data_IF_982151681519
#
_entry.id   IF_982151681519
#
_cell.length_a   1.000
_cell.length_b   1.000
_cell.length_c   1.000
_cell.angle_alpha   90.00
_cell.angle_beta   90.00
_cell.angle_gamma   90.00
#
_symmetry.space_group_name_H-M   'P 1'
#
loop_
_entity.id
_entity.type
_entity.pdbx_description
1 polymer ?
#
# COMPACT_ATOMS: atom_id res chain seq x y z
N UNK A 1 20.94 -0.83 1.88
CA UNK A 1 22.16 -0.85 2.02
C UNK A 1 22.73 -1.99 3.45
N UNK A 2 22.26 -1.70 4.22
CA UNK A 2 22.48 -2.63 5.44
C UNK A 2 22.42 -3.72 5.35
N UNK A 3 21.21 -4.38 4.99
CA UNK A 3 20.91 -6.09 4.94
C UNK A 3 21.66 -6.62 4.08
N UNK A 4 22.39 -6.08 2.99
CA UNK A 4 23.74 -7.05 1.75
C UNK A 4 24.59 -6.42 2.47
N UNK A 5 24.85 -5.64 3.18
CA UNK A 5 26.56 -6.00 3.75
C UNK A 5 26.14 -7.29 4.97
N UNK A 6 25.35 -7.02 5.98
CA UNK A 6 25.03 -8.14 7.00
C UNK A 6 24.90 -9.17 6.24
N UNK A 7 24.25 -9.79 4.66
CA UNK A 7 24.20 -11.04 4.72
C UNK A 7 25.78 -11.61 4.07
N UNK A 8 26.74 -10.54 3.34
CA UNK A 8 27.83 -10.88 2.60
C UNK A 8 28.82 -11.87 3.32
N UNK A 9 28.81 -12.95 2.69
CA UNK A 9 29.29 -14.21 3.30
C UNK A 9 29.09 -15.13 4.03
N UNK A 10 27.82 -15.38 4.15
CA UNK A 10 26.63 -16.42 4.22
C UNK A 10 26.06 -17.08 3.09
N UNK A 11 26.69 -18.58 3.60
CA UNK A 11 26.40 -19.69 2.88
C UNK A 11 25.48 -19.80 2.24
N UNK A 12 24.04 -19.99 3.07
CA UNK A 12 23.00 -19.96 2.64
C UNK A 12 21.63 -18.38 2.66
N UNK A 13 21.02 -18.07 1.81
CA UNK A 13 20.43 -17.07 1.83
C UNK A 13 18.62 -17.37 1.05
N UNK A 14 18.08 -16.52 1.72
CA UNK A 14 16.66 -16.46 1.17
C UNK A 14 16.03 -15.16 1.17
N UNK A 15 15.37 -14.80 0.56
CA UNK A 15 13.92 -13.50 0.54
C UNK A 15 13.04 -14.42 0.22
N UNK A 16 12.06 -14.13 1.07
CA UNK A 16 10.62 -14.24 1.28
C UNK A 16 9.35 -13.07 1.10
N UNK A 17 8.99 -12.60 0.27
CA UNK A 17 8.09 -11.73 -0.37
C UNK A 17 6.99 -11.71 -0.48
N UNK A 18 5.98 -10.96 -0.70
CA UNK A 18 4.30 -11.42 -1.60
C UNK A 18 4.40 -9.48 -2.59
N UNK A 19 5.96 -9.23 -2.32
CA UNK A 19 5.68 -7.94 -3.23
C UNK A 19 7.13 -7.77 -3.61
N UNK A 20 7.90 -8.59 -3.99
CA UNK A 20 9.35 -8.49 -4.85
C UNK A 20 9.78 -6.85 -5.36
N UNK A 21 9.10 -6.21 -5.92
CA UNK A 21 9.05 -5.14 -6.29
C UNK A 21 7.96 -4.03 -6.35
N UNK A 22 7.74 -3.70 -5.52
CA UNK A 22 6.26 -3.04 -5.08
C UNK A 22 5.59 -1.51 -6.32
N UNK A 23 7.48 -1.09 -6.27
CA UNK A 23 6.68 0.13 -6.79
C UNK A 23 7.56 0.23 -8.44
N UNK A 24 8.91 -0.73 -8.53
CA UNK A 24 9.56 -0.83 -10.11
C UNK A 24 10.22 -1.96 -9.99
N UNK A 25 10.12 -2.58 -11.14
CA UNK A 25 11.13 -4.19 -11.63
C UNK A 25 12.46 -3.53 -11.28
N UNK A 26 13.03 -2.57 -11.25
CA UNK A 26 14.51 -1.93 -10.88
C UNK A 26 14.63 -2.83 -8.88
N UNK A 27 13.43 -2.85 -8.22
CA UNK A 27 13.91 -3.07 -6.95
C UNK A 27 14.30 -4.72 -6.75
N UNK A 28 14.15 -5.06 -8.22
CA UNK A 28 14.99 -6.78 -8.35
C UNK A 28 16.18 -6.61 -8.36
N UNK A 29 17.02 -5.45 -8.40
CA UNK A 29 18.49 -5.51 -7.91
C UNK A 29 18.73 -5.47 -6.84
N UNK A 30 17.98 -5.53 -6.29
CA UNK A 30 18.30 -5.30 -4.45
C UNK A 30 18.48 -7.13 -4.09
N UNK A 31 17.54 -7.69 -4.48
CA UNK A 31 17.58 -9.23 -3.79
C UNK A 31 18.61 -9.91 -4.94
N UNK A 32 18.85 -9.59 -6.23
CA UNK A 32 19.74 -10.28 -7.08
C UNK A 32 21.19 -10.01 -6.86
N UNK A 33 21.44 -9.03 -5.74
CA UNK A 33 23.00 -8.85 -5.15
C UNK A 33 22.94 -9.28 -3.75
N UNK A 34 21.84 -9.16 -3.28
CA UNK A 34 21.95 -10.05 -1.70
C UNK A 34 21.86 -11.47 -2.11
N UNK A 35 21.23 -12.03 -2.69
CA UNK A 35 21.31 -13.45 -2.81
C UNK A 35 22.60 -13.82 -3.90
N UNK A 36 23.73 -13.00 -4.26
CA UNK A 36 24.85 -13.45 -5.05
C UNK A 36 24.93 -13.33 -6.25
N UNK A 37 23.89 -13.22 -6.75
CA UNK A 37 23.32 -13.55 -8.52
C UNK A 37 23.81 -12.29 -9.34
N UNK A 38 24.29 -11.01 -9.09
CA UNK A 38 25.07 -9.90 -9.90
C UNK A 38 25.69 -9.47 -8.55
N UNK A 39 27.28 -8.55 -8.82
CA UNK A 39 27.94 -7.93 -7.92
C UNK A 39 27.62 -7.16 -7.39
N UNK A 40 26.97 -6.57 -8.15
CA UNK A 40 26.50 -4.75 -7.74
C UNK A 40 24.76 -4.44 -8.28
N UNK A 41 24.09 -3.66 -7.61
CA UNK A 41 22.54 -3.27 -8.47
C UNK A 41 23.46 -2.51 -9.53
N UNK A 42 24.11 -1.78 -9.75
CA UNK A 42 24.46 -0.95 -11.03
C UNK A 42 24.66 -2.08 -12.30
N UNK A 43 25.57 -3.36 -11.97
CA UNK A 43 25.57 -3.98 -12.98
C UNK A 43 24.01 -5.26 -13.26
N UNK A 44 23.69 -5.19 -12.64
CA UNK A 44 22.12 -5.71 -12.90
C UNK A 44 20.94 -4.99 -14.03
N UNK A 45 21.31 -3.39 -13.18
CA UNK A 45 20.20 -2.24 -14.32
C UNK A 45 21.46 -1.97 -15.32
N UNK A 46 22.86 -1.84 -15.74
CA UNK A 46 22.93 -1.66 -16.81
C UNK A 46 22.58 -3.17 -17.60
N UNK A 47 22.52 -4.00 -17.08
CA UNK A 47 22.54 -5.44 -17.96
C UNK A 47 20.61 -5.37 -18.54
N UNK A 48 19.52 -5.31 -18.04
CA UNK A 48 18.31 -4.71 -18.35
C UNK A 48 17.53 -3.57 -18.25
N UNK A 49 18.38 -2.58 -18.16
CA UNK A 49 17.45 -1.36 -18.00
C UNK A 49 18.03 -0.35 -18.92
N UNK A 50 18.31 0.81 -19.21
CA UNK A 50 18.28 2.09 -19.71
C UNK A 50 18.24 2.80 -18.76
N UNK A 51 19.25 4.10 -18.49
CA UNK A 51 18.87 5.56 -17.84
C UNK A 51 18.77 6.31 -18.64
N UNK A 52 17.26 6.78 -18.64
CA UNK A 52 16.36 8.14 -19.28
C UNK A 52 17.00 9.62 -18.39
N UNK A 53 17.42 9.42 -17.25
CA UNK A 53 17.42 10.36 -16.62
C UNK A 53 18.72 11.71 -16.78
N UNK A 54 18.57 12.50 -17.46
CA UNK A 54 19.71 13.51 -17.29
C UNK A 54 20.18 14.16 -16.05
N UNK A 55 19.16 14.47 -14.77
CA UNK A 55 19.75 15.38 -13.50
C UNK A 55 19.42 14.16 -12.80
N UNK A 56 18.32 13.36 -12.84
CA UNK A 56 18.02 12.16 -11.66
C UNK A 56 18.08 10.87 -12.66
N UNK A 57 18.15 10.01 -12.08
CA UNK A 57 18.57 8.39 -12.21
C UNK A 57 16.99 7.75 -12.57
N UNK A 58 16.84 7.75 -13.69
CA UNK A 58 15.21 7.10 -14.19
C UNK A 58 15.64 6.15 -15.13
N UNK A 59 15.36 4.84 -14.43
CA UNK A 59 15.79 3.63 -15.19
C UNK A 59 14.51 3.04 -15.62
N UNK A 60 14.61 2.56 -17.27
CA UNK A 60 13.50 1.74 -17.75
C UNK A 60 14.20 0.76 -18.20
N UNK A 61 13.44 -0.31 -18.29
CA UNK A 61 13.43 -1.74 -18.98
C UNK A 61 14.07 -1.59 -20.67
N UNK A 62 15.07 -2.01 -20.80
CA UNK A 62 14.54 -2.26 -22.43
C UNK A 62 13.58 -2.43 -23.16
N UNK A 63 13.40 -2.92 -24.11
CA UNK A 63 12.58 -2.80 -25.29
C UNK A 63 12.22 -4.21 -25.56
N UNK A 64 13.55 -4.60 -25.66
CA UNK A 64 13.74 -5.97 -25.55
C UNK A 64 14.04 -7.05 -24.88
N UNK A 65 14.15 -6.53 -23.55
CA UNK A 65 14.97 -7.08 -22.05
C UNK A 65 13.71 -8.10 -21.42
N UNK A 66 12.38 -7.73 -21.68
CA UNK A 66 11.21 -8.16 -20.66
C UNK A 66 11.74 -10.05 -20.68
N UNK A 67 11.19 -10.21 -21.90
CA UNK A 67 11.75 -11.71 -21.65
C UNK A 67 13.21 -12.31 -21.04
N UNK A 68 14.21 -11.68 -21.53
CA UNK A 68 15.37 -12.13 -21.10
C UNK A 68 15.48 -12.08 -19.73
N UNK A 69 14.90 -10.73 -18.73
CA UNK A 69 14.84 -9.95 -17.63
C UNK A 69 14.23 -11.64 -16.92
N UNK A 70 12.73 -11.71 -17.14
CA UNK A 70 11.89 -12.44 -16.16
C UNK A 70 12.26 -13.98 -16.45
N UNK A 71 13.18 -14.40 -17.68
CA UNK A 71 14.06 -15.68 -17.67
C UNK A 71 15.19 -15.82 -16.59
N UNK A 72 15.75 -14.39 -16.29
CA UNK A 72 17.05 -14.84 -15.86
C UNK A 72 16.68 -14.66 -14.31
N UNK A 73 14.97 -13.98 -14.02
CA UNK A 73 14.91 -14.57 -12.85
C UNK A 73 14.27 -15.12 -12.56
N UNK A 74 13.30 -16.40 -13.54
CA UNK A 74 13.52 -17.90 -12.85
C UNK A 74 14.39 -18.61 -12.61
N UNK A 75 15.71 -18.08 -13.07
CA UNK A 75 16.88 -19.34 -12.82
C UNK A 75 16.99 -19.15 -11.23
N UNK A 76 16.87 -17.98 -10.12
CA UNK A 76 16.89 -18.62 -8.96
C UNK A 76 15.81 -17.78 -8.06
N UNK A 77 14.46 -17.46 -8.91
CA UNK A 77 13.27 -16.80 -8.00
C UNK A 77 12.09 -17.74 -8.60
N UNK A 78 11.52 -18.24 -7.09
CA UNK A 78 10.41 -18.87 -7.54
C UNK A 78 9.08 -17.96 -7.52
N UNK A 79 8.27 -18.05 -8.48
CA UNK A 79 7.11 -16.74 -8.59
C UNK A 79 5.98 -17.55 -8.87
N UNK A 80 4.91 -17.73 -7.72
CA UNK A 80 3.71 -18.29 -7.50
C UNK A 80 2.55 -17.23 -7.13
N UNK A 81 1.55 -16.87 -8.38
CA UNK A 81 0.26 -16.28 -7.71
C UNK A 81 -0.49 -17.15 -8.00
N UNK A 82 -0.96 -17.72 -8.82
CA UNK A 82 -1.96 -18.39 -8.62
C UNK A 82 -1.30 -20.06 -8.83
N UNK A 83 -1.56 -21.03 -7.76
CA UNK A 83 -0.53 -22.74 -8.23
C UNK A 83 -1.64 -22.93 -9.56
N UNK A 84 -2.43 -22.91 -10.00
CA UNK A 84 -3.35 -23.86 -10.94
C UNK A 84 -2.45 -23.12 -12.39
N UNK A 85 -1.63 -22.07 -12.55
CA UNK A 85 -0.86 -21.88 -13.52
C UNK A 85 0.56 -23.04 -13.82
N UNK A 86 0.55 -23.59 -12.82
CA UNK A 86 1.84 -24.93 -12.90
C UNK A 86 0.89 -26.11 -12.42
N UNK A 87 -0.26 -26.00 -12.75
CA UNK A 87 -1.45 -27.32 -12.95
C UNK A 87 -1.11 -28.10 -11.53
N UNK A 88 -1.12 -27.09 -10.44
CA UNK A 88 -1.82 -27.06 -9.33
C UNK A 88 -3.38 -27.02 -8.51
N UNK A 89 -3.92 -27.24 -7.68
CA UNK A 89 -5.00 -26.78 -7.32
C UNK A 89 -5.24 -25.25 -7.07
N UNK A 90 -6.15 -25.26 -7.70
CA UNK A 90 -6.99 -23.50 -7.93
C UNK A 90 -6.75 -22.91 -6.20
N UNK A 91 -6.44 -22.14 -5.66
CA UNK A 91 -6.19 -21.92 -4.05
C UNK A 91 -7.04 -20.26 -4.16
N UNK A 92 -7.29 -20.00 -5.61
CA UNK A 92 -8.27 -18.68 -5.42
C UNK A 92 -9.57 -18.89 -5.82
N UNK A 93 -9.66 -19.82 -5.96
CA UNK A 93 -11.04 -20.28 -6.56
C UNK A 93 -12.13 -20.09 -5.40
N UNK A 94 -13.14 -19.26 -5.73
CA UNK A 94 -14.15 -18.41 -4.88
C UNK A 94 -13.62 -17.21 -3.61
N UNK A 95 -12.25 -17.26 -4.30
CA UNK A 95 -11.60 -15.85 -3.39
C UNK A 95 -12.71 -15.07 -3.71
N UNK A 96 -13.08 -14.05 -2.85
CA UNK A 96 -14.29 -12.87 -2.32
C UNK A 96 -13.53 -11.77 -3.32
N UNK A 97 -14.28 -10.40 -4.20
CA UNK A 97 -13.67 -9.93 -4.66
C UNK A 97 -12.95 -8.67 -3.76
N UNK A 98 -12.53 -7.50 -4.06
CA UNK A 98 -12.39 -6.74 -3.62
C UNK A 98 -12.97 -5.31 -4.47
N UNK A 99 -13.49 -4.36 -4.02
CA UNK A 99 -14.21 -3.08 -3.99
C UNK A 99 -13.67 -2.41 -3.80
N UNK A 100 -13.19 -1.22 -4.76
CA UNK A 100 -12.46 -0.13 -4.34
C UNK A 100 -13.46 1.21 -5.03
N UNK A 101 -13.64 1.67 -3.59
CA UNK A 101 -15.20 2.71 -3.94
C UNK A 101 -13.93 4.42 -3.76
N UNK A 102 -13.87 5.14 -4.67
CA UNK A 102 -13.41 6.54 -4.35
C UNK A 102 -14.38 7.32 -4.31
N UNK A 103 -14.23 8.20 -2.97
CA UNK A 103 -15.54 8.78 -2.84
C UNK A 103 -14.84 10.49 -2.43
N UNK A 104 -15.80 11.72 -3.28
CA UNK A 104 -15.39 12.77 -3.42
C UNK A 104 -15.87 13.26 -2.00
N UNK A 105 -14.91 14.11 -1.56
CA UNK A 105 -15.15 14.83 -0.46
C UNK A 105 -14.68 16.36 -0.65
N UNK A 106 -15.12 17.34 -0.09
CA UNK A 106 -15.51 18.86 -0.24
C UNK A 106 -14.79 19.62 0.12
N UNK A 107 -13.88 20.28 -0.21
CA UNK A 107 -12.71 21.32 0.81
C UNK A 107 -13.49 21.90 1.21
N UNK A 108 -13.63 22.28 2.59
CA UNK A 108 -14.40 23.74 3.55
C UNK A 108 -13.59 24.89 2.84
N UNK A 109 -14.12 26.00 2.74
CA UNK A 109 -13.87 27.31 2.05
C UNK A 109 -12.54 27.82 2.99
N UNK A 110 -12.08 27.47 4.25
CA UNK A 110 -10.92 27.57 4.22
C UNK A 110 -9.86 26.54 3.82
N UNK A 111 -9.67 25.98 3.56
CA UNK A 111 -9.34 24.37 3.39
C UNK A 111 -8.82 25.21 2.02
N UNK A 112 -9.85 25.98 0.63
CA UNK A 112 -9.65 26.10 -0.39
C UNK A 112 -8.65 27.55 -0.55
N UNK A 113 -8.65 28.60 0.50
CA UNK A 113 -8.01 29.75 0.67
C UNK A 113 -6.48 29.51 0.75
N UNK A 114 -6.24 28.25 1.94
CA UNK A 114 -5.05 28.23 2.42
C UNK A 114 -4.12 27.21 1.05
N UNK A 115 -4.75 26.35 0.62
CA UNK A 115 -4.24 25.94 -0.59
C UNK A 115 -3.90 26.62 -1.67
N UNK A 116 -4.88 27.97 -2.05
CA UNK A 116 -4.25 28.96 -2.88
C UNK A 116 -3.59 29.56 -2.80
N UNK A 117 -3.39 29.87 -1.15
CA UNK A 117 -2.21 31.02 -0.98
C UNK A 117 -0.70 29.87 -0.78
N UNK A 118 -0.91 28.59 -0.36
CA UNK A 118 0.34 28.60 -0.79
C UNK A 118 1.13 28.12 -2.19
N UNK A 119 0.54 28.59 -3.33
CA UNK A 119 0.80 28.65 -4.62
C UNK A 119 1.14 26.96 -5.26
N UNK A 120 0.26 26.67 -4.67
CA UNK A 120 0.02 25.38 -4.92
C UNK A 120 -0.96 25.34 -6.37
N UNK A 121 -0.80 25.00 -7.33
CA UNK A 121 -2.18 24.67 -8.21
C UNK A 121 -2.94 23.62 -7.42
N UNK A 122 -4.39 23.90 -7.45
CA UNK A 122 -5.63 23.04 -7.10
C UNK A 122 -5.21 21.86 -7.48
N UNK A 123 -4.48 21.63 -8.94
CA UNK A 123 -5.07 20.58 -9.85
C UNK A 123 -3.21 20.18 -10.41
N UNK A 124 -2.26 20.26 -9.63
CA UNK A 124 -1.28 19.15 -9.61
C UNK A 124 0.10 19.47 -10.13
N UNK A 125 0.60 20.23 -9.96
CA UNK A 125 2.02 20.12 -10.30
C UNK A 125 2.39 19.89 -8.89
N UNK A 126 3.28 18.01 -9.64
CA UNK A 126 3.91 17.23 -8.80
C UNK A 126 5.37 18.29 -7.71
N UNK A 127 4.96 18.86 -7.21
CA UNK A 127 5.86 19.37 -5.52
C UNK A 127 6.46 18.10 -5.43
N UNK A 128 7.82 18.27 -4.32
CA UNK A 128 8.57 17.19 -3.76
C UNK A 128 7.47 16.50 -2.49
N UNK A 129 8.55 15.64 -2.39
CA UNK A 129 7.71 14.74 -1.05
C UNK A 129 7.12 15.74 0.27
N UNK A 130 7.90 16.89 -0.03
CA UNK A 130 7.74 17.62 1.45
C UNK A 130 6.38 18.33 1.38
N UNK A 131 5.82 18.53 -0.11
CA UNK A 131 4.90 19.52 -0.64
C UNK A 131 3.40 18.98 -0.32
N UNK A 132 3.59 17.82 -1.36
CA UNK A 132 2.66 16.56 -1.17
C UNK A 132 2.41 16.05 0.56
N UNK A 133 3.16 16.30 1.50
CA UNK A 133 2.56 15.70 2.67
C UNK A 133 2.03 17.22 3.32
N UNK A 134 2.47 18.32 3.05
CA UNK A 134 1.40 19.47 3.41
C UNK A 134 0.16 19.10 2.83
N UNK A 135 0.19 18.90 1.49
CA UNK A 135 -1.36 18.99 1.12
C UNK A 135 -2.07 18.28 1.64
N UNK A 136 -1.50 16.84 1.59
CA UNK A 136 -2.39 15.65 2.36
C UNK A 136 -2.58 15.97 3.44
N UNK A 137 -2.52 17.11 5.20
CA UNK A 137 -2.45 17.56 5.85
C UNK A 137 -3.66 18.51 5.82
N UNK A 138 -3.84 19.37 5.22
CA UNK A 138 -4.31 20.46 4.60
C UNK A 138 -5.45 19.23 4.86
N UNK A 139 -5.49 18.49 3.60
CA UNK A 139 -6.95 17.86 3.27
C UNK A 139 -7.72 17.31 4.39
N UNK A 140 -7.09 17.05 5.52
CA UNK A 140 -7.55 16.26 6.80
C UNK A 140 -7.86 17.26 8.04
N UNK A 141 -7.47 18.84 7.78
CA UNK A 141 -7.75 19.94 8.61
C UNK A 141 -6.63 20.08 9.19
N UNK A 142 -5.37 19.54 8.79
CA UNK A 142 -3.98 20.33 9.55
C UNK A 142 -3.06 21.11 8.48
N UNK A 143 -3.25 22.49 8.98
CA UNK A 143 -2.14 23.64 8.51
C UNK A 143 -0.77 24.41 8.91
N UNK A 144 0.44 23.62 8.92
CA UNK A 144 1.47 24.08 9.91
C UNK A 144 1.31 24.15 11.26
N UNK A 145 0.77 22.61 11.58
CA UNK A 145 0.54 22.55 12.73
C UNK A 145 -0.86 22.73 13.45
N UNK A 146 -1.49 23.67 13.03
CA UNK A 146 -2.68 24.20 13.46
C UNK A 146 -4.08 23.50 12.88
N UNK A 147 -4.76 23.30 13.76
CA UNK A 147 -6.13 22.62 12.92
C UNK A 147 -6.81 23.87 12.32
N UNK A 148 -7.45 22.89 11.44
CA UNK A 148 -8.63 23.67 10.12
C UNK A 148 -9.66 22.92 10.00
N UNK A 149 -10.81 23.62 9.79
CA UNK A 149 -12.12 22.73 9.25
C UNK A 149 -11.87 21.90 8.25
N UNK A 150 -12.27 20.88 8.38
CA UNK A 150 -12.43 19.70 7.30
C UNK A 150 -13.46 18.64 7.32
N UNK A 151 -14.52 18.76 5.98
CA UNK A 151 -15.35 17.70 6.47
C UNK A 151 -14.64 15.96 5.86
N UNK A 152 -13.62 16.10 6.07
CA UNK A 152 -13.44 14.55 5.88
C UNK A 152 -13.57 13.90 6.90
N UNK A 153 -13.22 14.47 8.55
CA UNK A 153 -13.48 13.57 9.60
C UNK A 153 -15.37 13.48 9.29
N UNK A 154 -16.03 14.22 9.54
CA UNK A 154 -17.41 14.11 9.41
C UNK A 154 -18.23 12.93 8.12
N UNK A 155 -17.47 13.23 7.03
CA UNK A 155 -18.00 12.43 5.94
C UNK A 155 -17.47 10.67 6.55
N UNK A 156 -15.86 10.37 6.58
CA UNK A 156 -15.54 8.73 7.13
C UNK A 156 -16.92 8.55 8.15
N UNK A 157 -17.09 9.77 9.16
CA UNK A 157 -17.87 8.81 10.41
C UNK A 157 -19.20 8.42 10.05
N UNK A 158 -19.81 9.32 8.96
CA UNK A 158 -21.13 8.80 8.34
C UNK A 158 -21.19 7.44 7.55
N UNK A 159 -20.14 7.96 6.73
CA UNK A 159 -19.66 6.10 5.91
C UNK A 159 -19.89 4.87 7.19
N UNK A 160 -18.63 5.17 8.28
CA UNK A 160 -18.60 4.23 8.83
C UNK A 160 -20.37 3.99 9.88
N UNK A 161 -21.37 4.68 9.92
CA UNK A 161 -21.95 4.53 10.58
C UNK A 161 -23.05 4.42 9.65
N UNK A 162 -23.21 4.07 8.26
CA UNK A 162 -23.58 3.78 7.80
C UNK A 162 -23.57 2.08 7.62
N UNK A 163 -22.95 1.50 8.28
CA UNK A 163 -22.76 -0.08 8.49
C UNK A 163 -22.30 -0.49 9.86
N UNK A 164 -23.44 -0.45 10.32
CA UNK A 164 -23.50 -0.80 12.20
C UNK A 164 -23.49 -1.87 12.38
N UNK A 165 -23.34 -2.97 11.53
CA UNK A 165 -22.60 -4.65 11.47
C UNK A 165 -21.58 -4.99 11.03
N UNK A 166 -21.29 -4.47 10.34
CA UNK A 166 -19.42 -4.49 9.17
C UNK A 166 -18.58 -4.22 10.19
N UNK A 167 -17.51 -5.18 10.46
CA UNK A 167 -16.58 -4.98 11.27
C UNK A 167 -15.47 -4.06 9.97
N UNK A 168 -14.92 -2.72 10.11
CA UNK A 168 -13.90 -1.90 9.86
C UNK A 168 -12.81 -1.29 10.36
N UNK A 169 -11.95 -1.36 8.86
CA UNK A 169 -10.44 -1.18 9.69
C UNK A 169 -10.62 0.17 8.90
N UNK A 170 -9.85 1.57 10.08
CA UNK A 170 -9.91 3.12 9.26
C UNK A 170 -8.17 3.03 9.38
N UNK A 171 -7.84 3.03 8.45
CA UNK A 171 -6.37 3.41 7.81
C UNK A 171 -5.87 5.05 8.15
N UNK A 172 -5.02 5.36 8.90
CA UNK A 172 -4.74 6.42 8.85
C UNK A 172 -2.96 6.67 8.71
N UNK A 173 -2.66 7.84 8.03
CA UNK A 173 -1.41 8.25 8.37
C UNK A 173 0.06 8.81 9.39
N UNK A 174 -1.19 9.91 9.52
CA UNK A 174 -0.70 10.92 10.59
C UNK A 174 -1.37 10.64 12.19
N UNK A 175 -0.21 10.90 13.79
CA UNK A 175 -0.93 10.83 14.41
C UNK A 175 -2.22 11.43 14.65
N UNK A 176 -2.51 12.74 14.79
CA UNK A 176 -3.18 13.60 14.68
C UNK A 176 -4.35 13.70 13.89
N UNK A 177 -4.33 12.88 12.80
CA UNK A 177 -5.43 12.27 11.93
C UNK A 177 -6.42 10.85 13.08
N UNK A 178 -5.23 10.16 13.28
CA UNK A 178 -5.81 8.73 13.90
C UNK A 178 -6.31 9.13 15.16
N UNK A 179 -5.75 10.50 16.28
CA UNK A 179 -6.23 10.75 17.05
C UNK A 179 -7.74 11.43 17.45
N UNK A 180 -7.85 12.00 16.25
CA UNK A 180 -9.05 13.06 15.64
C UNK A 180 -10.45 11.92 15.30
N UNK A 181 -10.17 10.86 14.80
CA UNK A 181 -11.09 10.23 14.30
C UNK A 181 -11.25 9.10 14.89
N UNK A 182 -10.54 9.07 15.91
CA UNK A 182 -10.76 8.02 17.33
C UNK A 182 -11.51 8.52 17.73
N UNK A 183 -11.55 9.90 18.64
CA UNK A 183 -12.50 10.48 19.24
C UNK A 183 -13.81 10.86 18.48
N UNK A 184 -13.97 10.83 17.35
CA UNK A 184 -15.24 10.86 16.03
C UNK A 184 -15.91 9.45 15.86
N UNK A 185 -15.32 8.52 16.00
CA UNK A 185 -15.92 6.96 15.65
C UNK A 185 -16.29 6.39 16.85
N UNK A 186 -17.48 6.00 17.65
CA UNK A 186 -17.93 6.05 18.42
C UNK A 186 -17.49 4.12 18.95
N UNK A 187 -17.10 3.76 20.08
CA UNK A 187 -16.84 2.90 20.32
C UNK A 187 -15.69 2.44 19.51
N UNK A 188 -15.36 2.75 18.85
CA UNK A 188 -13.80 2.45 18.17
C UNK A 188 -12.80 2.02 19.32
N UNK A 189 -12.11 0.85 18.52
CA UNK A 189 -10.76 0.79 19.48
C UNK A 189 -9.10 1.78 18.70
N UNK A 190 -8.12 2.09 18.88
CA UNK A 190 -7.04 2.58 18.18
C UNK A 190 -5.74 2.21 18.62
N UNK A 191 -5.06 1.56 17.86
CA UNK A 191 -3.56 0.95 18.24
C UNK A 191 -2.71 1.86 17.33
N UNK A 192 -1.82 2.60 18.14
CA UNK A 192 -0.68 3.40 17.81
C UNK A 192 0.50 2.78 18.19
N UNK A 193 1.92 3.17 17.82
CA UNK A 193 3.04 2.90 18.02
C UNK A 193 3.52 2.90 19.56
N UNK A 194 2.51 3.62 20.62
CA UNK A 194 2.94 3.76 21.75
C UNK A 194 2.09 2.92 23.00
N UNK A 195 0.82 2.18 21.83
CA UNK A 195 0.31 1.39 22.43
C UNK A 195 0.75 0.07 23.11
N UNK A 196 0.79 0.08 24.57
CA UNK A 196 1.58 -1.51 25.11
C UNK A 196 1.12 -2.58 24.22
N UNK A 197 1.80 -3.56 24.25
CA UNK A 197 2.13 -4.80 23.84
C UNK A 197 0.55 -5.31 23.83
N UNK A 198 0.67 -6.14 25.35
CA UNK A 198 -0.57 -6.32 26.55
C UNK A 198 -2.06 -6.00 25.57
N UNK A 199 -2.29 -4.35 25.79
CA UNK A 199 -3.55 -3.82 24.82
C UNK A 199 -3.63 -3.90 23.72
N UNK A 200 -2.11 -4.17 22.76
CA UNK A 200 -2.38 -4.14 21.47
C UNK A 200 -3.22 -5.54 21.25
N UNK A 201 -2.61 -6.34 21.86
CA UNK A 201 -3.04 -8.29 21.97
C UNK A 201 -4.52 -8.22 21.87
N UNK A 202 -5.10 -7.62 23.16
CA UNK A 202 -6.31 -7.68 23.72
C UNK A 202 -7.27 -6.92 22.20
N UNK A 203 -6.89 -5.58 21.44
CA UNK A 203 -7.62 -5.42 20.99
C UNK A 203 -7.46 -6.02 19.73
N UNK A 204 -6.30 -6.59 19.36
CA UNK A 204 -6.82 -7.52 18.01
C UNK A 204 -7.27 -8.32 18.50
N UNK A 205 -7.22 -8.70 19.14
CA UNK A 205 -7.97 -10.20 19.63
C UNK A 205 -9.81 -9.64 19.68
N UNK A 206 -10.04 -8.94 20.46
CA UNK A 206 -11.63 -8.17 20.76
C UNK A 206 -11.79 -8.08 19.02
N UNK A 207 -10.96 -7.40 17.94
CA UNK A 207 -11.68 -7.13 16.63
C UNK A 207 -11.58 -8.72 16.04
N UNK A 208 -11.25 -9.07 16.15
CA UNK A 208 -10.70 -10.68 15.26
C UNK A 208 -12.20 -11.70 15.89
N UNK A 209 -12.38 -11.25 17.09
CA UNK A 209 -13.67 -11.92 17.62
C UNK A 209 -14.86 -11.14 17.59
N UNK A 210 -15.21 -9.97 16.73
CA UNK A 210 -16.06 -9.50 16.03
C UNK A 210 -16.74 -8.59 17.60
N UNK A 211 -16.42 -8.12 18.92
CA UNK A 211 -16.43 -7.88 20.41
C UNK A 211 -16.22 -6.03 19.73
N UNK A 212 -15.01 -6.09 18.90
CA UNK A 212 -14.66 -4.07 18.47
C UNK A 212 -15.08 -4.42 17.26
N UNK A 213 -15.93 -3.47 16.79
CA UNK A 213 -16.23 -3.42 15.33
C UNK A 213 -15.46 -2.43 14.56
N UNK A 214 -14.89 -1.01 15.09
CA UNK A 214 -14.54 -0.83 14.39
C UNK A 214 -12.64 -0.14 15.25
N UNK A 215 -11.86 -0.50 14.41
CA UNK A 215 -9.98 -0.52 14.25
C UNK A 215 -9.85 0.52 13.77
N UNK A 216 -9.11 1.71 14.76
CA UNK A 216 -8.09 2.85 14.30
C UNK A 216 -7.00 2.42 13.95
N UNK A 217 -6.13 2.71 12.94
CA UNK A 217 -4.34 2.26 13.01
C UNK A 217 -3.71 2.52 11.79
N UNK A 218 -2.18 2.22 11.61
CA UNK A 218 -1.97 2.35 10.59
C UNK A 218 -1.17 1.73 9.74
N UNK A 219 -1.26 1.50 8.43
CA UNK A 219 -0.32 0.25 7.62
C UNK A 219 0.95 0.29 8.93
N UNK A 220 1.75 0.71 8.60
CA UNK A 220 3.18 0.58 9.44
C UNK A 220 3.26 -0.14 10.73
N UNK A 221 1.96 -0.38 11.54
CA UNK A 221 1.97 -0.73 12.92
C UNK A 221 1.21 -2.01 12.67
N UNK A 222 0.03 -2.21 11.60
CA UNK A 222 -1.05 -3.43 11.58
C UNK A 222 -0.62 -4.15 10.63
N UNK A 223 0.19 -3.43 9.47
CA UNK A 223 0.14 -3.54 7.89
C UNK A 223 1.17 -4.83 7.70
N UNK A 224 1.82 -5.92 8.87
CA UNK A 224 2.25 -7.19 8.87
C UNK A 224 1.93 -8.07 9.92
N UNK A 225 1.72 -9.21 8.93
CA UNK A 225 1.61 -10.50 10.29
C UNK A 225 0.32 -11.09 10.63
N UNK A 226 -0.57 -10.35 10.26
CA UNK A 226 -2.04 -10.37 11.14
C UNK A 226 -3.25 -10.66 9.96
N UNK A 227 -3.91 -11.31 10.47
CA UNK A 227 -5.21 -11.79 10.08
C UNK A 227 -6.06 -11.04 10.77
N UNK A 228 -6.64 -10.08 9.70
CA UNK A 228 -8.11 -9.31 10.12
C UNK A 228 -9.16 -9.53 9.23
N UNK A 229 -9.63 -10.89 8.63
CA UNK A 229 -10.56 -11.41 7.63
C UNK A 229 -11.82 -11.18 8.19
N UNK A 230 -11.93 -10.93 9.22
CA UNK A 230 -13.51 -10.36 9.69
C UNK A 230 -13.84 -8.91 9.09
N UNK A 231 -13.14 -8.32 8.84
CA UNK A 231 -12.94 -6.62 8.36
C UNK A 231 -13.50 -7.42 6.98
N UNK A 232 -15.06 -6.54 6.46
CA UNK A 232 -15.36 -6.60 5.29
C UNK A 232 -15.16 -5.03 4.72
N UNK A 233 -14.96 -4.10 5.93
CA UNK A 233 -14.85 -2.50 5.24
C UNK A 233 -13.12 -2.29 5.43
N UNK A 234 -13.23 -1.40 4.82
CA UNK A 234 -11.25 -0.82 4.92
C UNK A 234 -11.52 0.72 4.63
N UNK A 235 -11.50 1.49 5.43
CA UNK A 235 -11.93 3.15 5.16
C UNK A 235 -10.43 3.61 5.21
N UNK A 236 -9.29 3.86 4.11
CA UNK A 236 -8.17 4.73 3.54
C UNK A 236 -8.23 6.12 3.93
N UNK A 237 -8.81 6.93 5.12
CA UNK A 237 -8.37 8.13 5.22
C UNK A 237 -7.02 8.78 5.07
N UNK A 238 -5.90 8.27 4.66
CA UNK A 238 -5.18 8.47 3.60
C UNK A 238 -4.71 7.46 3.25
N UNK A 239 -4.57 7.36 1.37
CA UNK A 239 -3.98 6.68 0.61
C UNK A 239 -3.12 7.21 -0.25
N UNK A 240 -1.68 7.31 0.30
CA UNK A 240 -0.44 8.18 -0.10
C UNK A 240 0.58 7.72 -0.50
N UNK A 241 0.93 8.11 -1.77
CA UNK A 241 2.38 7.70 -2.50
C UNK A 241 3.01 6.02 -2.15
N UNK A 242 2.76 5.18 -1.33
CA UNK A 242 3.10 3.84 -1.00
C UNK A 242 1.71 2.81 -1.19
N UNK A 243 2.43 2.40 -2.72
CA UNK A 243 1.62 1.65 -3.18
C UNK A 243 1.78 -0.14 -2.38
N UNK A 244 2.79 -0.21 -1.73
CA UNK A 244 3.39 -1.56 -0.52
C UNK A 244 2.13 -1.18 0.36
N UNK A 245 2.39 -0.06 0.97
CA UNK A 245 1.36 -0.27 2.54
C UNK A 245 0.16 -0.26 2.09
N UNK A 246 -0.99 0.69 0.71
CA UNK A 246 -2.32 0.18 0.79
C UNK A 246 -2.31 -1.50 0.38
N UNK A 247 -1.22 -2.07 -0.65
CA UNK A 247 -1.26 -3.41 -0.78
C UNK A 247 -1.85 -4.06 0.41
N UNK A 248 -0.24 -3.94 1.10
CA UNK A 248 -0.33 -4.87 2.29
C UNK A 248 -1.49 -4.76 3.71
N UNK A 249 -2.12 -3.48 3.49
CA UNK A 249 -2.57 -3.22 4.48
C UNK A 249 -4.24 -3.92 4.08
N UNK A 250 -4.98 -3.73 2.41
CA UNK A 250 -5.85 -4.77 2.20
C UNK A 250 -6.05 -6.05 2.00
N UNK A 251 -4.43 -6.43 1.99
CA UNK A 251 -4.42 -7.91 2.06
C UNK A 251 -4.38 -8.19 3.48
N UNK A 252 -4.36 -8.05 4.46
CA UNK A 252 -4.81 -8.17 5.92
C UNK A 252 -6.58 -8.74 6.25
N UNK A 253 -7.23 -8.27 5.47
CA UNK A 253 -8.75 -8.69 5.65
C UNK A 253 -8.83 -9.18 3.90
N UNK A 254 -8.47 -9.72 3.01
CA UNK A 254 -8.81 -10.25 1.43
C UNK A 254 -7.83 -11.71 1.38
N UNK A 255 -7.90 -12.40 2.57
CA UNK A 255 -7.12 -13.32 2.39
C UNK A 255 -7.81 -15.12 2.01
N UNK A 256 -6.78 -15.86 2.07
CA UNK A 256 -7.44 -17.28 2.30
C UNK A 256 -8.29 -17.53 3.58
N UNK A 257 -9.75 -18.34 3.36
CA UNK A 257 -10.61 -18.14 4.73
C UNK A 257 -11.61 -16.65 4.65
N UNK A 258 -11.17 -15.61 3.80
CA UNK A 258 -12.28 -14.80 3.54
C UNK A 258 -13.48 -15.33 3.02
N UNK A 259 -14.68 -15.10 3.21
CA UNK A 259 -16.06 -15.44 3.02
C UNK A 259 -17.05 -14.30 2.12
N UNK A 260 -16.71 -13.56 2.68
CA UNK A 260 -17.25 -12.01 2.15
C UNK A 260 -16.57 -10.97 1.38
N UNK A 261 -17.05 -10.21 0.06
CA UNK A 261 -16.66 -9.48 -0.09
C UNK A 261 -15.77 -8.14 0.69
N UNK A 262 -14.52 -7.76 0.01
CA UNK A 262 -14.00 -6.65 0.86
C UNK A 262 -14.72 -5.04 -0.14
N UNK A 263 -14.61 -4.22 1.14
CA UNK A 263 -15.02 -2.77 0.27
C UNK A 263 -14.04 -2.17 0.40
N UNK A 264 -13.16 -1.67 -0.23
CA UNK A 264 -11.87 -0.46 0.15
C UNK A 264 -12.84 0.72 -0.35
N UNK A 265 -13.25 1.94 0.87
CA UNK A 265 -13.36 3.01 0.76
C UNK A 265 -12.33 4.08 0.72
N UNK A 266 -11.87 5.31 -0.14
CA UNK A 266 -10.79 5.67 0.06
C UNK A 266 -11.45 7.35 -0.62
N UNK A 267 -12.49 7.95 1.06
CA UNK A 267 -12.12 9.16 0.41
C UNK A 267 -11.39 10.27 0.50
N UNK A 268 -11.58 10.73 -0.90
CA UNK A 268 -10.42 11.59 -1.64
C UNK A 268 -11.35 13.30 -1.15
N UNK A 269 -10.45 14.08 -0.89
CA UNK A 269 -10.40 15.63 -1.78
C UNK A 269 -9.93 16.10 -3.03
N UNK A 270 -9.82 17.21 -3.27
CA UNK A 270 -9.20 17.61 -5.09
C UNK A 270 -7.71 17.56 -4.66
N UNK A 271 -7.21 17.75 -3.49
CA UNK A 271 -6.00 18.25 -3.08
C UNK A 271 -5.11 16.37 -2.91
N UNK A 272 -5.67 15.64 -3.08
CA UNK A 272 -5.47 14.44 -2.41
C UNK A 272 -5.39 13.56 -3.73
N UNK A 273 -6.41 13.82 -4.77
CA UNK A 273 -6.20 12.81 -6.28
C UNK A 273 -5.42 12.39 -7.13
N UNK A 274 -4.76 13.11 -6.78
CA UNK A 274 -2.64 13.02 -7.65
C UNK A 274 -2.26 11.74 -7.28
N UNK A 275 -2.44 12.07 -5.69
CA UNK A 275 -1.71 10.98 -5.14
C UNK A 275 -2.26 9.81 -4.87
N UNK A 276 -3.90 9.30 -4.96
CA UNK A 276 -4.53 8.17 -4.55
C UNK A 276 -4.41 7.70 -6.28
N UNK A 277 -4.60 8.63 -6.80
CA UNK A 277 -4.48 8.15 -8.57
C UNK A 277 -3.01 7.47 -9.10
N UNK A 278 -2.05 7.66 -8.48
CA UNK A 278 -0.75 7.42 -8.84
C UNK A 278 -0.64 5.78 -7.82
N UNK A 279 -1.33 5.58 -6.77
CA UNK A 279 -1.11 4.80 -5.83
C UNK A 279 -2.24 3.54 -6.07
N UNK A 280 -3.19 3.82 -7.17
CA UNK A 280 -3.97 2.52 -7.72
C UNK A 280 -3.48 2.14 -9.05
N UNK A 281 -3.01 3.37 -9.79
CA UNK A 281 -2.06 3.17 -10.94
C UNK A 281 -1.11 2.31 -10.87
N UNK A 282 -0.38 2.38 -9.81
CA UNK A 282 1.11 1.45 -9.28
C UNK A 282 0.04 0.18 -9.32
N UNK A 283 -0.77 0.17 -8.94
CA UNK A 283 -1.90 -1.50 -8.27
C UNK A 283 -1.81 -2.18 -9.67
N UNK A 284 -2.47 -1.19 -10.45
CA UNK A 284 -2.76 -1.96 -12.00
C UNK A 284 -2.01 -2.45 -12.44
N UNK A 285 -0.92 -1.92 -12.63
CA UNK A 285 0.67 -2.17 -13.37
C UNK A 285 1.45 -3.35 -12.40
N UNK A 286 1.37 -3.07 -11.41
CA UNK A 286 1.96 -4.04 -10.04
C UNK A 286 1.52 -5.88 -10.63
N UNK A 287 0.19 -5.46 -10.48
CA UNK A 287 -0.91 -6.97 -10.92
C UNK A 287 -0.60 -7.44 -12.60
N UNK A 288 -0.40 -6.27 -13.54
CA UNK A 288 0.32 -6.68 -14.89
C UNK A 288 1.66 -7.24 -14.98
N UNK A 289 2.38 -7.02 -14.27
CA UNK A 289 3.92 -7.15 -14.36
C UNK A 289 3.82 -8.80 -13.75
N UNK A 290 3.02 -8.69 -12.65
CA UNK A 290 2.71 -10.06 -11.89
C UNK A 290 1.99 -11.25 -13.33
N UNK A 291 1.31 -10.73 -14.00
CA UNK A 291 0.70 -12.03 -14.91
C UNK A 291 1.96 -12.51 -15.92
N UNK A 292 2.06 -10.81 -16.31
CA UNK A 292 3.21 -11.19 -17.39
C UNK A 292 4.71 -11.88 -16.70
N UNK A 293 5.46 -11.95 -15.56
CA UNK A 293 5.83 -12.47 -15.17
C UNK A 293 5.48 -14.24 -14.96
N UNK A 294 4.51 -14.11 -14.42
CA UNK A 294 3.94 -15.92 -14.23
C UNK A 294 3.81 -16.60 -15.78
N UNK A 295 3.14 -15.92 -17.05
CA UNK A 295 3.38 -16.33 -17.88
C UNK A 295 4.58 -16.73 -18.58
N UNK A 296 5.83 -15.49 -18.41
CA UNK A 296 7.60 -15.70 -18.92
C UNK A 296 7.81 -17.23 -18.08
N UNK A 297 7.66 -17.38 -16.49
CA UNK A 297 7.86 -18.53 -15.86
C UNK A 297 7.53 -19.96 -16.19
N UNK A 298 6.23 -19.92 -16.40
CA UNK A 298 5.19 -20.70 -16.80
C UNK A 298 6.03 -21.63 -18.35
N UNK A 299 6.35 -20.62 -19.56
CA UNK A 299 7.17 -21.08 -20.20
C UNK A 299 8.21 -21.08 -20.48
N UNK A 300 9.19 -20.97 -19.18
CA UNK A 300 10.56 -21.52 -18.67
C UNK A 300 10.82 -22.77 -18.17
N UNK A 301 9.91 -23.07 -17.23
CA UNK A 301 9.78 -24.49 -16.45
C UNK A 301 9.49 -25.01 -17.08
N UNK A 302 7.98 -25.31 -17.98
CA UNK A 302 7.06 -26.10 -18.43
C UNK A 302 7.63 -26.79 -19.75
#
# INVERSE_FOLDING_TARGET
MRLLQLGKGLAWKLCNTGTPAPNDRIEFANHAVFLDRFPTVNSFLARYFVNRGQTNERWELKPHALRPFYRSLSDWCIFVENPATYGWQDNTEGFPPIHVHIEDVDLTEEQVRLACRAGGDLYGSPGGIGSRSKVARLAKGWHNGDKVASNKGAYIRALVDSWPDESTLVWCKYNSEQDELAKMLPGCASITGTTPLDERERIIAGFQAGTIRVLVTKPKILGLGLNLQIATRQVFSTCQDSFEEYFQAVKRSNRIGSSRPLNVHIPITNLERPMVETVLRKAARVEQDSREQEQIFKEVRL
#
